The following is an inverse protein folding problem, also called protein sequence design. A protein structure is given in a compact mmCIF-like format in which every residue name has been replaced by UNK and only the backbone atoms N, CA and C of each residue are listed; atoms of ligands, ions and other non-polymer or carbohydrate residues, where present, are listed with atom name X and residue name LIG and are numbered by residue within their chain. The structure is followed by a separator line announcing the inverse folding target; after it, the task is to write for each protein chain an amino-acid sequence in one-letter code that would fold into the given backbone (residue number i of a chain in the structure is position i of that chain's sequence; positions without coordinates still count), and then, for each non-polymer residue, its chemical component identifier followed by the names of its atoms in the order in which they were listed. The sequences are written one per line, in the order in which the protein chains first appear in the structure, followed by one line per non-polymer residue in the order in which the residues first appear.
data_IF_606621718946
#
_entry.id   IF_606621718946
#
_cell.length_a   1.000
_cell.length_b   1.000
_cell.length_c   1.000
_cell.angle_alpha   90.00
_cell.angle_beta   90.00
_cell.angle_gamma   90.00
#
_symmetry.space_group_name_H-M   'P 1'
#
loop_
_entity.id
_entity.type
_entity.pdbx_description
1 polymer ?
#
# COMPACT_ATOMS: atom_id res chain seq x y z
N UNK A 1 -6.54 -39.47 -18.87
CA UNK A 1 -6.87 -40.88 -18.92
C UNK A 1 -5.58 -41.23 -20.15
N UNK A 2 -3.80 -40.95 -20.17
CA UNK A 2 -3.52 -41.13 -21.23
C UNK A 2 -3.22 -43.32 -20.83
N UNK A 3 -3.55 -43.49 -21.85
CA UNK A 3 -2.59 -45.28 -21.60
C UNK A 3 -1.76 -45.63 -22.57
N UNK A 4 -0.61 -45.62 -22.00
CA UNK A 4 0.94 -45.99 -22.12
C UNK A 4 0.70 -47.47 -23.02
N UNK A 5 1.34 -47.67 -23.83
CA UNK A 5 1.29 -48.80 -24.81
C UNK A 5 2.09 -49.97 -23.88
N UNK A 6 2.17 -50.25 -22.79
CA UNK A 6 2.49 -51.04 -21.70
C UNK A 6 0.99 -51.42 -21.19
N UNK A 7 0.14 -50.82 -21.14
CA UNK A 7 -1.54 -50.83 -21.22
C UNK A 7 -1.54 -50.27 -19.25
N UNK A 8 -0.63 -49.82 -19.07
CA UNK A 8 -1.09 -48.96 -17.31
C UNK A 8 -1.42 -47.73 -17.51
N UNK A 9 -2.29 -47.92 -16.50
CA UNK A 9 -2.88 -46.36 -16.45
C UNK A 9 -2.83 -45.45 -15.35
N UNK A 10 -1.77 -44.35 -15.30
CA UNK A 10 -1.09 -43.15 -14.92
C UNK A 10 -2.36 -42.54 -14.64
N UNK A 11 -2.45 -42.35 -13.27
CA UNK A 11 -3.60 -41.39 -13.02
C UNK A 11 -2.56 -39.84 -12.77
N UNK A 12 -2.87 -39.04 -13.47
CA UNK A 12 -1.80 -37.97 -13.54
C UNK A 12 -2.92 -36.58 -12.13
N UNK A 13 -2.91 -37.04 -10.85
CA UNK A 13 -3.48 -36.45 -10.04
C UNK A 13 -2.70 -35.75 -9.89
N UNK A 14 -1.42 -35.05 -9.60
CA UNK A 14 -0.95 -34.06 -9.77
C UNK A 14 -1.12 -32.94 -10.00
N UNK A 15 -1.53 -33.14 -11.38
CA UNK A 15 -1.79 -31.99 -12.81
C UNK A 15 -2.64 -30.67 -12.44
N UNK A 16 -3.80 -32.03 -12.20
CA UNK A 16 -5.47 -31.31 -11.83
C UNK A 16 -5.17 -30.35 -10.51
N UNK A 17 -5.10 -31.10 -9.16
CA UNK A 17 -4.91 -29.99 -8.20
C UNK A 17 -4.05 -28.63 -7.91
N UNK A 18 -2.61 -29.02 -8.63
CA UNK A 18 -1.74 -27.58 -8.89
C UNK A 18 -2.56 -26.43 -9.87
N UNK A 19 -3.73 -27.06 -10.55
CA UNK A 19 -4.00 -26.31 -12.03
C UNK A 19 -5.39 -25.43 -11.10
N UNK A 20 -6.63 -26.12 -10.52
CA UNK A 20 -7.31 -25.50 -9.81
C UNK A 20 -6.85 -24.12 -8.71
N UNK A 21 -6.04 -24.28 -8.03
CA UNK A 21 -5.34 -24.04 -7.00
C UNK A 21 -4.73 -22.23 -7.97
N UNK A 22 -3.50 -22.96 -8.86
CA UNK A 22 -3.51 -21.75 -9.56
C UNK A 22 -4.50 -20.91 -10.24
N UNK A 23 -5.59 -20.92 -10.57
CA UNK A 23 -6.66 -20.69 -11.16
C UNK A 23 -7.24 -19.96 -10.43
N UNK A 24 -7.66 -20.20 -9.10
CA UNK A 24 -8.26 -19.93 -8.02
C UNK A 24 -7.14 -18.68 -7.79
N UNK A 25 -6.33 -19.06 -7.34
CA UNK A 25 -5.29 -17.59 -7.26
C UNK A 25 -5.05 -16.33 -7.96
N UNK A 26 -5.28 -16.54 -9.19
CA UNK A 26 -5.37 -15.96 -10.64
C UNK A 26 -6.45 -14.84 -10.61
N UNK A 27 -7.60 -15.62 -10.39
CA UNK A 27 -9.06 -15.06 -10.13
C UNK A 27 -9.05 -14.21 -9.06
N UNK A 28 -8.70 -14.45 -7.57
CA UNK A 28 -8.69 -13.52 -6.91
C UNK A 28 -7.74 -12.50 -7.21
N UNK A 29 -6.53 -12.53 -7.50
CA UNK A 29 -5.41 -11.35 -7.53
C UNK A 29 -6.15 -10.43 -8.37
N UNK A 30 -6.94 -10.92 -9.77
CA UNK A 30 -7.57 -10.29 -10.46
C UNK A 30 -8.46 -9.76 -10.26
N UNK A 31 -9.65 -9.92 -9.36
CA UNK A 31 -10.63 -9.14 -8.25
C UNK A 31 -10.20 -8.06 -7.66
N UNK A 32 -8.57 -8.56 -6.84
CA UNK A 32 -8.15 -7.35 -6.18
C UNK A 32 -7.69 -6.36 -6.96
N UNK A 33 -6.90 -6.47 -7.95
CA UNK A 33 -6.22 -5.87 -8.92
C UNK A 33 -7.62 -4.73 -9.75
N UNK A 34 -8.89 -5.21 -9.87
CA UNK A 34 -9.82 -4.65 -10.50
C UNK A 34 -10.73 -3.60 -9.61
N UNK A 35 -10.64 -4.30 -8.50
CA UNK A 35 -11.19 -3.02 -6.89
C UNK A 35 -10.46 -1.99 -6.94
N UNK A 36 -8.86 -2.69 -6.71
CA UNK A 36 -8.07 -1.84 -6.09
C UNK A 36 -7.93 -0.51 -6.91
N UNK A 37 -8.03 -0.71 -8.88
CA UNK A 37 -7.47 0.27 -9.40
C UNK A 37 -9.29 0.83 -9.29
N UNK A 38 -10.26 0.37 -9.47
CA UNK A 38 -11.60 1.36 -9.43
C UNK A 38 -11.70 2.22 -8.52
N UNK A 39 -11.48 1.77 -7.17
CA UNK A 39 -11.55 2.51 -6.07
C UNK A 39 -10.17 3.26 -5.52
N UNK A 40 -9.12 2.91 -6.39
CA UNK A 40 -7.69 4.04 -5.89
C UNK A 40 -7.91 5.03 -6.25
N UNK A 41 -9.08 6.33 -6.38
CA UNK A 41 -9.20 7.69 -6.48
C UNK A 41 -9.61 7.97 -4.74
N UNK A 42 -10.86 7.06 -4.48
CA UNK A 42 -11.40 7.28 -3.44
C UNK A 42 -10.38 6.70 -2.21
N UNK A 43 -9.88 5.59 -2.25
CA UNK A 43 -8.71 5.15 -1.44
C UNK A 43 -7.53 5.95 -0.94
N UNK A 44 -7.44 6.96 -2.24
CA UNK A 44 -6.16 8.18 -1.82
C UNK A 44 -6.64 9.22 -1.29
N UNK A 45 -8.18 10.10 -1.37
CA UNK A 45 -8.89 10.78 -0.69
C UNK A 45 -9.13 10.26 1.03
N UNK A 46 -9.04 8.84 1.02
CA UNK A 46 -9.18 8.53 2.34
C UNK A 46 -8.09 8.77 3.16
N UNK A 47 -6.92 8.68 2.15
CA UNK A 47 -5.67 8.22 3.32
C UNK A 47 -5.17 9.57 4.02
N UNK A 48 -5.61 10.93 3.54
CA UNK A 48 -5.67 12.00 3.73
C UNK A 48 -6.36 12.14 5.34
N UNK A 49 -7.69 12.27 5.57
CA UNK A 49 -8.02 12.01 7.16
C UNK A 49 -7.60 10.87 7.63
N UNK A 50 -7.07 10.12 7.83
CA UNK A 50 -5.73 8.94 8.47
C UNK A 50 -4.26 9.44 8.54
N UNK A 51 -3.74 9.76 7.27
CA UNK A 51 -2.88 10.46 7.81
C UNK A 51 -2.80 11.45 9.10
N UNK A 52 -4.13 12.40 8.88
CA UNK A 52 -4.01 13.75 9.76
C UNK A 52 -4.79 13.14 11.29
N UNK A 53 -5.23 12.06 11.43
CA UNK A 53 -5.58 11.30 12.60
C UNK A 53 -3.88 10.70 13.50
N UNK A 54 -3.28 10.09 12.05
CA UNK A 54 -1.98 9.86 12.70
C UNK A 54 -0.90 11.09 13.19
N UNK A 55 -0.93 11.85 12.34
CA UNK A 55 -0.58 12.97 12.95
C UNK A 55 -0.49 13.95 14.26
N UNK A 56 -2.01 13.78 14.18
CA UNK A 56 -2.88 14.02 15.76
C UNK A 56 -2.58 13.23 16.91
N UNK A 57 -2.25 11.83 16.83
CA UNK A 57 -1.86 11.13 17.91
C UNK A 57 -0.70 11.72 18.29
N UNK A 58 0.60 11.78 17.12
CA UNK A 58 2.01 11.67 17.19
C UNK A 58 2.05 13.17 17.50
N UNK A 59 1.52 14.13 17.59
CA UNK A 59 1.71 15.91 17.63
C UNK A 59 0.59 16.19 18.90
N UNK A 60 0.10 15.02 20.02
CA UNK A 60 -0.72 15.57 20.71
C UNK A 60 -0.53 16.87 21.84
N UNK A 61 0.82 17.34 21.86
CA UNK A 61 0.92 18.03 22.36
C UNK A 61 1.29 19.67 22.16
N UNK A 62 0.74 19.71 20.47
CA UNK A 62 0.96 20.85 19.53
C UNK A 62 -0.08 21.83 19.68
N UNK A 63 -0.20 23.11 19.64
CA UNK A 63 -1.31 24.16 20.27
C UNK A 63 -2.00 24.57 18.85
N UNK A 64 -1.13 23.67 17.40
CA UNK A 64 -1.73 23.96 16.29
C UNK A 64 -3.07 23.24 16.16
N UNK A 65 -4.04 24.74 15.34
CA UNK A 65 -5.42 23.98 15.02
C UNK A 65 -6.16 22.41 14.38
N UNK A 66 -6.70 22.40 14.14
CA UNK A 66 -6.88 20.71 13.51
C UNK A 66 -6.32 20.81 11.99
N UNK A 67 -6.90 22.03 11.60
CA UNK A 67 -7.03 22.40 10.32
C UNK A 67 -5.69 22.27 9.32
N UNK A 68 -4.59 22.74 10.36
CA UNK A 68 -3.27 22.62 9.95
C UNK A 68 -2.96 21.35 9.81
N UNK A 69 -3.20 20.71 10.54
CA UNK A 69 -3.09 19.03 10.31
C UNK A 69 -3.73 18.19 9.09
N UNK A 70 -4.93 18.60 9.34
CA UNK A 70 -5.39 18.26 7.91
C UNK A 70 -4.63 19.11 6.22
N UNK A 71 -4.28 20.21 6.50
CA UNK A 71 -4.02 20.66 5.19
C UNK A 71 -2.49 20.14 4.99
N UNK A 72 -1.63 19.32 6.21
CA UNK A 72 -0.41 19.16 6.42
C UNK A 72 -1.01 17.62 5.43
N UNK A 73 -1.55 16.75 5.77
CA UNK A 73 -1.72 15.86 5.12
C UNK A 73 -2.35 15.96 3.96
N UNK A 74 -3.04 16.69 3.52
CA UNK A 74 -3.44 16.81 1.78
C UNK A 74 -2.12 16.79 1.26
N UNK A 75 -1.01 18.20 1.30
CA UNK A 75 -0.02 18.22 0.69
C UNK A 75 0.95 16.81 0.91
N UNK A 76 0.98 16.18 2.00
CA UNK A 76 1.81 15.36 1.92
C UNK A 76 1.40 13.97 0.84
N UNK A 77 0.22 13.88 1.12
CA UNK A 77 -0.39 12.92 0.06
C UNK A 77 -0.11 13.15 -1.23
N UNK A 78 -0.09 14.50 -2.02
CA UNK A 78 -0.36 14.84 -3.36
C UNK A 78 1.51 15.05 -3.50
N UNK A 79 2.08 15.22 -1.89
CA UNK A 79 3.35 14.93 -3.02
C UNK A 79 3.89 13.20 -2.84
N UNK A 80 3.52 12.54 -2.18
CA UNK A 80 3.41 11.48 -2.44
C UNK A 80 2.74 10.42 -3.49
N UNK A 81 1.80 11.19 -4.08
CA UNK A 81 1.20 10.76 -5.27
C UNK A 81 2.36 10.96 -6.65
N UNK A 82 2.82 12.19 -6.22
CA UNK A 82 3.88 12.61 -7.33
C UNK A 82 5.11 12.22 -7.14
N UNK A 83 5.54 11.78 -6.38
CA UNK A 83 6.66 11.01 -6.14
C UNK A 83 6.44 9.34 -6.73
N UNK A 84 5.60 9.07 -6.68
CA UNK A 84 5.12 7.52 -7.12
C UNK A 84 4.75 7.66 -8.97
N UNK A 85 4.16 9.12 -9.13
CA UNK A 85 4.36 8.96 -10.58
C UNK A 85 5.70 8.88 -11.57
N UNK A 86 6.26 9.79 -10.55
CA UNK A 86 7.98 10.34 -10.94
C UNK A 86 8.67 8.72 -11.10
N UNK A 87 8.34 8.05 -10.05
CA UNK A 87 9.13 6.70 -9.83
C UNK A 87 8.32 5.85 -11.14
N UNK A 88 7.38 5.75 -11.45
CA UNK A 88 6.42 5.09 -12.76
C UNK A 88 7.25 5.37 -13.44
N UNK A 89 7.21 6.65 -14.49
CA UNK A 89 8.10 7.47 -15.35
C UNK A 89 9.51 6.41 -15.11
N UNK A 90 9.88 6.69 -14.35
CA UNK A 90 11.68 6.57 -13.83
C UNK A 90 11.68 4.93 -14.36
N UNK A 91 10.83 3.84 -13.73
CA UNK A 91 10.92 2.59 -14.08
C UNK A 91 10.16 2.18 -15.71
N UNK A 92 10.01 2.82 -16.19
CA UNK A 92 9.68 2.33 -17.38
C UNK A 92 10.51 3.29 -18.51
N UNK A 93 11.42 3.97 -18.45
CA UNK A 93 12.63 4.90 -18.76
C UNK A 93 13.81 3.76 -18.49
N UNK A 94 14.47 3.93 -17.40
CA UNK A 94 15.64 3.16 -16.64
C UNK A 94 15.44 1.53 -16.96
N UNK A 95 14.53 1.39 -16.42
CA UNK A 95 13.89 -0.68 -16.16
C UNK A 95 14.72 -0.26 -14.95
N UNK A 96 14.66 0.26 -14.07
CA UNK A 96 15.36 -0.50 -12.39
C UNK A 96 14.43 -0.79 -11.59
N UNK A 97 15.42 -1.66 -10.75
CA UNK A 97 14.82 -3.22 -9.81
C UNK A 97 13.70 -2.44 -8.87
N UNK A 98 12.76 -2.97 -9.20
CA UNK A 98 10.96 -2.53 -8.04
C UNK A 98 12.05 -2.37 -6.71
N UNK A 99 13.08 -2.94 -6.02
CA UNK A 99 14.08 -2.82 -4.90
C UNK A 99 14.37 -1.37 -4.61
N UNK A 100 15.04 -0.89 -5.90
CA UNK A 100 15.77 0.38 -5.69
C UNK A 100 14.37 1.41 -5.98
N UNK A 101 13.55 1.74 -6.57
CA UNK A 101 12.27 1.70 -6.52
C UNK A 101 11.41 1.97 -5.02
N UNK A 102 11.58 1.46 -4.15
CA UNK A 102 10.98 1.33 -3.13
C UNK A 102 11.20 2.01 -1.55
N UNK A 103 13.08 1.81 -2.18
CA UNK A 103 13.77 2.69 -1.66
C UNK A 103 14.08 3.57 -1.57
N UNK A 104 13.85 4.77 -2.59
CA UNK A 104 13.67 5.77 -3.04
C UNK A 104 12.62 6.66 -2.45
N UNK A 105 11.32 5.70 -2.40
CA UNK A 105 9.92 6.35 -2.55
C UNK A 105 9.90 6.14 0.08
N UNK A 106 10.69 5.15 -0.04
CA UNK A 106 10.83 5.19 0.90
C UNK A 106 11.79 6.35 2.01
N UNK A 107 12.90 6.50 1.26
CA UNK A 107 13.78 7.49 1.79
C UNK A 107 13.11 9.17 1.62
N UNK A 108 12.08 9.33 0.58
CA UNK A 108 11.66 10.41 -0.03
C UNK A 108 10.66 11.05 0.73
N UNK A 109 9.90 9.82 1.05
CA UNK A 109 8.73 10.33 2.08
C UNK A 109 8.95 10.13 3.34
N UNK A 110 9.81 9.84 3.54
CA UNK A 110 10.34 9.74 5.16
C UNK A 110 11.55 11.25 5.18
N UNK A 111 12.21 11.58 4.07
CA UNK A 111 13.04 12.61 4.25
C UNK A 111 11.71 13.86 4.33
N UNK A 112 10.61 13.70 3.06
CA UNK A 112 10.14 15.13 2.99
C UNK A 112 9.28 15.01 4.25
N UNK A 113 8.89 13.74 5.10
CA UNK A 113 8.10 14.10 6.42
C UNK A 113 8.71 14.80 7.64
N UNK A 114 10.13 14.57 7.55
CA UNK A 114 11.25 15.42 8.33
C UNK A 114 11.40 16.33 8.29
N UNK A 115 11.67 17.36 6.88
CA UNK A 115 11.47 18.39 6.80
C UNK A 115 10.39 18.91 7.35
N UNK A 116 9.21 18.55 6.88
CA UNK A 116 8.19 19.00 7.09
C UNK A 116 7.28 19.26 8.12
N UNK A 117 7.96 18.22 9.18
CA UNK A 117 7.92 18.37 10.39
C UNK A 117 8.65 19.08 11.21
N UNK A 118 9.55 19.48 10.65
CA UNK A 118 11.03 20.90 11.26
C UNK A 118 10.29 22.43 11.23
N UNK A 119 9.47 22.20 9.63
CA UNK A 119 8.99 23.87 9.36
C UNK A 119 7.97 23.85 9.82
N UNK A 120 6.64 23.01 9.85
CA UNK A 120 5.53 23.29 10.86
C UNK A 120 5.75 23.24 11.80
N UNK A 121 6.26 22.32 12.19
CA UNK A 121 6.05 22.39 14.06
C UNK A 121 7.44 22.71 14.78
N UNK A 122 8.17 24.13 14.14
CA UNK A 122 9.03 24.78 14.58
C UNK A 122 9.82 24.50 15.61
N UNK A 123 9.53 23.98 16.75
CA UNK A 123 10.38 24.00 18.38
C UNK A 123 10.78 22.49 18.22
N UNK A 124 11.05 21.74 17.15
CA UNK A 124 11.87 20.23 17.18
C UNK A 124 13.11 20.02 16.70
N UNK A 125 14.04 19.60 17.60
CA UNK A 125 15.69 19.01 16.87
C UNK A 125 15.26 18.20 16.21
N UNK A 126 16.46 18.30 14.65
CA UNK A 126 15.92 17.69 14.14
C UNK A 126 15.85 15.54 14.11
N UNK A 127 16.86 15.56 15.57
CA UNK A 127 16.49 13.91 16.04
C UNK A 127 14.78 14.17 16.50
N UNK A 128 14.44 15.10 16.83
CA UNK A 128 12.73 14.63 17.76
C UNK A 128 11.52 14.67 16.11
N UNK A 129 12.33 15.31 15.10
CA UNK A 129 11.73 15.51 13.67
C UNK A 129 11.85 14.27 13.78
N UNK A 130 13.23 13.91 12.92
CA UNK A 130 13.09 12.54 12.40
C UNK A 130 12.25 11.16 13.34
N UNK A 131 11.87 11.32 14.90
CA UNK A 131 11.75 10.32 15.67
C UNK A 131 10.38 10.02 15.14
N UNK A 132 9.54 11.31 15.05
CA UNK A 132 8.37 12.02 15.09
C UNK A 132 7.48 11.57 13.35
N UNK A 133 8.66 12.09 12.64
CA UNK A 133 8.51 11.36 11.43
C UNK A 133 8.49 9.85 11.37
N UNK A 134 9.37 9.19 11.34
CA UNK A 134 9.39 8.15 11.54
C UNK A 134 7.91 6.95 12.39
N UNK A 135 7.71 7.60 13.41
CA UNK A 135 6.42 7.01 13.99
C UNK A 135 5.17 7.26 13.41
N UNK A 136 4.91 8.51 12.41
CA UNK A 136 3.88 8.92 11.75
C UNK A 136 4.41 7.76 10.63
N UNK A 137 4.73 7.73 10.37
CA UNK A 137 5.36 6.79 8.57
C UNK A 137 4.41 5.33 9.52
N UNK A 138 5.30 5.28 10.03
CA UNK A 138 5.40 3.62 11.23
C UNK A 138 3.34 3.21 11.34
N UNK A 139 3.16 4.23 12.16
CA UNK A 139 1.41 4.59 12.24
C UNK A 139 0.57 4.64 11.18
N UNK A 140 0.70 5.45 10.09
CA UNK A 140 -0.19 5.56 9.05
C UNK A 140 0.06 3.94 7.98
N UNK A 141 1.76 3.66 7.99
CA UNK A 141 1.50 2.43 7.38
C UNK A 141 0.72 1.21 7.48
N UNK A 142 0.89 1.14 9.20
CA UNK A 142 0.11 0.13 9.82
C UNK A 142 -1.24 0.05 9.23
N UNK A 143 -1.80 1.53 9.49
CA UNK A 143 -3.17 1.80 8.49
C UNK A 143 -3.60 0.98 7.89
N UNK A 144 -2.97 1.40 6.73
CA UNK A 144 -2.95 1.39 5.15
C UNK A 144 -2.85 -0.42 5.62
N UNK A 145 -1.76 -1.15 6.18
CA UNK A 145 -2.13 -2.50 5.67
C UNK A 145 -3.00 -3.11 6.28
N UNK A 146 -4.11 -2.68 7.79
CA UNK A 146 -5.07 -3.15 7.91
C UNK A 146 -6.26 -2.85 7.22
N UNK A 147 -6.51 -1.68 6.04
CA UNK A 147 -7.42 -1.32 5.15
C UNK A 147 -7.34 -2.28 4.29
N UNK A 148 -6.18 -2.74 3.51
CA UNK A 148 -5.53 -3.95 2.84
C UNK A 148 -6.22 -5.27 3.07
N UNK A 149 -5.70 -5.60 4.26
CA UNK A 149 -6.33 -7.04 4.99
C UNK A 149 -7.94 -6.70 5.00
N UNK A 150 -8.57 -5.72 5.20
CA UNK A 150 -9.63 -5.60 5.01
C UNK A 150 -10.34 -5.95 3.44
N UNK A 151 -9.62 -5.04 2.93
CA UNK A 151 -10.23 -5.01 1.38
C UNK A 151 -10.02 -6.97 0.87
N UNK A 152 -8.56 -7.24 1.13
CA UNK A 152 -8.49 -9.07 0.56
C UNK A 152 -9.95 -9.52 1.09
N UNK A 153 -9.86 -9.76 2.81
CA UNK A 153 -11.21 -10.75 2.91
C UNK A 153 -12.61 -10.38 2.19
N UNK A 154 -12.91 -9.25 2.08
CA UNK A 154 -13.87 -8.35 1.07
C UNK A 154 -14.19 -9.04 -0.20
N UNK A 155 -12.98 -9.34 -0.63
CA UNK A 155 -12.59 -10.19 -1.97
C UNK A 155 -12.47 -11.27 -1.92
N UNK A 156 -12.41 -12.13 -1.04
CA UNK A 156 -12.53 -13.35 -0.42
C UNK A 156 -13.76 -13.80 -0.67
N UNK A 157 -14.58 -13.45 0.36
CA UNK A 157 -15.83 -13.00 0.72
C UNK A 157 -16.64 -13.31 -0.72
N UNK A 158 -16.85 -11.94 -1.22
CA UNK A 158 -17.49 -11.67 -2.82
C UNK A 158 -17.32 -12.94 -3.53
N UNK A 159 -15.95 -13.75 -3.89
CA UNK A 159 -15.99 -14.54 -4.83
C UNK A 159 -16.06 -16.03 -4.48
N UNK A 160 -16.77 -15.92 -2.72
CA UNK A 160 -16.84 -17.29 -1.99
C UNK A 160 -18.77 -17.44 -2.61
N UNK A 161 -19.31 -16.15 -2.42
CA UNK A 161 -20.55 -15.98 -2.78
C UNK A 161 -20.76 -16.39 -4.57
N UNK A 162 -20.15 -15.92 -4.92
CA UNK A 162 -20.04 -16.08 -6.76
C UNK A 162 -19.99 -17.36 -7.11
N UNK A 163 -19.16 -18.66 -6.37
CA UNK A 163 -19.10 -19.87 -6.46
C UNK A 163 -19.77 -20.90 -5.82
N UNK A 164 -21.04 -20.24 -4.89
CA UNK A 164 -21.77 -21.02 -4.79
C UNK A 164 -23.26 -21.13 -5.65
#
# INVERSE_FOLDING_TARGET
LVADDSGYYHFNTESEIGGSDMALARSVWTEISRITSQYFPMLLLLTAPILTFSLRLVQRKSKLPRINHFIFALHYTAFLESLMICIYILHLTIALPMQVLECILLIGSCGYLAIAFRNVYTRNTWVKAIVKSLLTSLIYISILFWIFVVIFFVACFIIAIEAN
#
